data_IF_080477603329
#
_entry.id   IF_080477603329
#
_cell.length_a   1.000
_cell.length_b   1.000
_cell.length_c   1.000
_cell.angle_alpha   90.00
_cell.angle_beta   90.00
_cell.angle_gamma   90.00
#
_symmetry.space_group_name_H-M   'P 1'
#
loop_
_entity.id
_entity.type
_entity.pdbx_description
1 polymer ?
#
# COMPACT_ATOMS: atom_id res chain seq x y z
N UNK A 1 2.42 -9.26 16.02
CA UNK A 1 0.90 -9.53 15.97
C UNK A 1 0.40 -7.70 15.63
N UNK A 2 0.37 -7.03 14.04
CA UNK A 2 0.51 -5.85 14.10
C UNK A 2 -0.91 -5.28 13.42
N UNK A 3 -1.82 -5.30 14.27
CA UNK A 3 -3.16 -4.63 14.63
C UNK A 3 -3.30 -2.88 14.34
N UNK A 4 -3.43 -2.47 13.39
CA UNK A 4 -3.56 -1.20 13.92
C UNK A 4 -5.19 -0.73 13.52
N UNK A 5 -6.08 -0.68 14.30
CA UNK A 5 -7.23 -0.07 14.24
C UNK A 5 -7.48 1.20 14.38
N UNK A 6 -7.34 1.98 12.99
CA UNK A 6 -7.50 2.53 12.35
C UNK A 6 -8.26 3.12 11.20
N UNK A 7 -9.25 3.52 10.97
CA UNK A 7 -9.86 3.35 9.53
C UNK A 7 -9.20 3.87 8.25
N UNK A 8 -8.38 3.87 8.74
CA UNK A 8 -6.92 4.82 8.36
C UNK A 8 -5.67 3.68 8.34
N UNK A 9 -5.05 3.57 6.94
CA UNK A 9 -4.21 2.72 6.72
C UNK A 9 -3.06 3.15 6.58
N UNK A 10 -2.02 3.00 7.37
CA UNK A 10 -0.06 3.47 7.27
C UNK A 10 0.17 2.54 6.26
N UNK A 11 1.31 3.12 5.49
CA UNK A 11 2.05 2.98 4.45
C UNK A 11 2.54 0.65 4.78
N UNK A 12 3.17 0.96 6.09
CA UNK A 12 3.20 -0.20 6.27
C UNK A 12 2.31 -1.56 6.33
N UNK A 13 1.21 -0.89 6.63
CA UNK A 13 -0.13 -2.08 6.98
C UNK A 13 -0.46 -2.47 5.00
N UNK A 14 -0.09 -1.09 4.43
CA UNK A 14 -0.74 -1.40 2.83
C UNK A 14 0.45 -2.16 2.23
N UNK A 15 1.73 -1.91 2.55
CA UNK A 15 2.64 -3.58 2.10
C UNK A 15 2.12 -4.72 2.73
N UNK A 16 2.06 -4.91 4.01
CA UNK A 16 1.70 -6.02 4.55
C UNK A 16 0.37 -6.76 3.65
N UNK A 17 -0.71 -5.89 3.05
CA UNK A 17 -1.62 -6.26 3.01
C UNK A 17 -1.93 -6.56 1.91
N UNK A 18 -0.86 -5.81 0.47
CA UNK A 18 -0.71 -6.18 -1.02
C UNK A 18 0.30 -7.18 -1.02
N UNK A 19 1.35 -6.95 0.08
CA UNK A 19 2.10 -8.72 0.25
C UNK A 19 1.19 -9.93 0.30
N UNK A 20 0.14 -9.74 1.37
CA UNK A 20 -0.44 -11.22 1.35
C UNK A 20 -1.45 -11.00 0.56
N UNK A 21 -2.03 -10.29 -0.13
CA UNK A 21 -2.83 -10.48 -1.12
C UNK A 21 -2.54 -10.68 -2.55
N UNK A 22 -1.17 -10.28 -3.50
CA UNK A 22 -1.03 -11.13 -4.19
C UNK A 22 -0.30 -11.92 -4.18
N UNK A 23 0.77 -12.11 -3.20
CA UNK A 23 2.34 -13.23 -3.13
C UNK A 23 3.19 -12.73 -3.77
N UNK A 24 3.46 -11.31 -4.36
CA UNK A 24 4.39 -10.83 -5.08
C UNK A 24 5.49 -9.97 -4.21
N UNK A 25 6.30 -9.96 -5.22
CA UNK A 25 7.57 -9.05 -4.27
C UNK A 25 7.26 -7.82 -4.39
N UNK A 26 6.88 -6.71 -3.23
CA UNK A 26 6.77 -5.45 -3.23
C UNK A 26 8.36 -4.71 -3.83
N UNK A 27 8.17 -3.99 -4.48
CA UNK A 27 9.46 -3.10 -5.02
C UNK A 27 9.54 -2.54 -4.84
N UNK A 28 8.60 -0.98 -3.86
CA UNK A 28 8.32 0.27 -4.03
C UNK A 28 7.08 0.18 -3.06
N UNK A 29 7.25 1.86 -2.59
CA UNK A 29 5.68 2.05 -1.66
C UNK A 29 6.09 3.56 -1.35
N UNK A 30 5.33 3.95 -1.95
CA UNK A 30 5.64 5.91 -1.96
C UNK A 30 4.31 6.15 -1.13
N UNK A 31 3.71 7.42 -0.03
CA UNK A 31 2.52 7.97 0.37
C UNK A 31 2.65 9.18 -0.82
N UNK A 32 1.36 9.59 -1.38
CA UNK A 32 1.17 10.87 -1.75
C UNK A 32 0.30 11.52 -1.63
N UNK A 33 0.13 12.48 -1.33
CA UNK A 33 -0.72 13.20 -1.06
C UNK A 33 -1.72 13.82 -2.65
N UNK A 34 -3.05 12.98 -2.69
CA UNK A 34 -3.81 13.43 -4.06
C UNK A 34 -4.88 14.40 -3.57
N UNK A 35 -5.37 15.80 -3.76
CA UNK A 35 -6.42 16.19 -3.81
C UNK A 35 -6.73 16.19 -2.39
N UNK A 36 -5.85 16.05 -1.32
CA UNK A 36 -6.00 16.60 0.51
C UNK A 36 -6.06 15.22 1.28
N UNK A 37 -5.89 14.10 -0.24
CA UNK A 37 -5.60 12.28 0.85
C UNK A 37 -4.44 12.00 0.43
N UNK A 38 -4.29 11.66 1.50
CA UNK A 38 -2.94 10.30 1.22
C UNK A 38 -3.27 9.43 0.43
N UNK A 39 -2.51 8.72 -0.46
CA UNK A 39 -2.70 7.82 -1.17
C UNK A 39 -1.31 6.94 -1.35
N UNK A 40 -1.51 5.39 -0.95
CA UNK A 40 0.12 4.64 -1.06
C UNK A 40 -0.05 4.30 -1.88
N UNK A 41 1.30 4.26 -2.94
CA UNK A 41 1.00 3.47 -4.23
C UNK A 41 2.21 2.61 -3.72
N UNK A 42 1.76 0.97 -3.70
CA UNK A 42 2.67 0.53 -3.49
C UNK A 42 3.34 -0.69 -5.50
N UNK A 43 4.29 -0.57 -5.84
CA UNK A 43 4.75 -1.24 -6.95
C UNK A 43 5.01 -3.06 -6.35
N UNK A 44 4.40 -4.02 -6.85
CA UNK A 44 4.86 -5.29 -6.96
C UNK A 44 4.87 -5.93 -8.43
N UNK A 45 5.52 -6.86 -8.05
CA UNK A 45 6.50 -7.75 -9.54
C UNK A 45 5.68 -8.98 -8.75
N UNK A 46 5.05 -9.08 -9.54
CA UNK A 46 4.36 -10.84 -9.87
C UNK A 46 4.02 -11.17 -11.43
N UNK A 47 4.87 -12.36 -11.74
CA UNK A 47 4.93 -13.06 -12.55
C UNK A 47 5.55 -12.52 -13.96
N UNK A 48 6.45 -11.68 -13.58
CA UNK A 48 6.80 -10.99 -14.19
C UNK A 48 6.66 -9.80 -14.61
N UNK A 49 5.59 -9.40 -14.60
CA UNK A 49 4.66 -7.92 -14.74
C UNK A 49 4.82 -7.02 -13.02
N UNK A 50 5.08 -6.08 -13.29
CA UNK A 50 4.83 -4.66 -12.47
C UNK A 50 3.67 -4.06 -12.37
N UNK A 51 3.11 -4.47 -11.12
CA UNK A 51 1.48 -3.96 -11.05
C UNK A 51 1.72 -2.58 -9.97
N UNK A 52 1.17 -1.50 -9.92
CA UNK A 52 1.03 -0.53 -9.11
C UNK A 52 -0.20 -0.83 -8.13
N UNK A 53 -0.62 -0.94 -6.93
CA UNK A 53 -1.60 -0.80 -5.96
C UNK A 53 -1.85 0.32 -5.34
N UNK A 54 -2.81 0.99 -5.55
CA UNK A 54 -3.18 2.27 -4.83
C UNK A 54 -4.11 1.86 -3.27
N UNK A 55 -3.94 2.30 -2.10
CA UNK A 55 -4.61 1.70 -0.84
C UNK A 55 -4.57 3.45 -0.40
N UNK A 56 -5.52 3.49 0.04
CA UNK A 56 -5.94 5.06 0.65
C UNK A 56 -5.45 5.30 1.70
N UNK A 57 -4.63 6.28 2.59
CA UNK A 57 -3.66 6.58 3.55
C UNK A 57 -4.72 7.65 4.40
N UNK A 58 -4.19 7.46 5.14
CA UNK A 58 -4.83 8.25 6.37
C UNK A 58 -5.17 9.75 6.24
N UNK A 59 -6.27 10.00 6.32
CA UNK A 59 -6.46 11.38 6.21
C UNK A 59 -5.53 12.32 7.29
N UNK A 60 -5.00 13.03 6.49
CA UNK A 60 -4.07 14.14 7.38
C UNK A 60 -5.19 15.24 8.27
#
# INVERSE_FOLDING_TARGET
>A
MVLAQGNCMSLSQAIESVRRRTGGQVLSAETRVQGGREVHHIKVLKDGKVRTHKVNGCRR
#
